data_IF_386035005875
#
_entry.id   IF_386035005875
#
_cell.length_a   1.000
_cell.length_b   1.000
_cell.length_c   1.000
_cell.angle_alpha   90.00
_cell.angle_beta   90.00
_cell.angle_gamma   90.00
#
_symmetry.space_group_name_H-M   'P 1'
#
loop_
_entity.id
_entity.type
_entity.pdbx_description
1 polymer ?
#
# COMPACT_ATOMS: atom_id res chain seq x y z
N UNK A 1 20.60 9.75 6.70
CA UNK A 1 19.14 9.88 5.59
C UNK A 1 18.44 8.53 5.50
N UNK A 2 17.17 8.58 6.48
CA UNK A 2 16.65 7.54 6.49
C UNK A 2 15.77 7.64 5.20
N UNK A 3 15.67 6.18 4.71
CA UNK A 3 15.29 5.99 3.17
C UNK A 3 14.19 6.01 3.51
N UNK A 4 13.17 6.48 2.79
CA UNK A 4 11.94 6.23 2.02
C UNK A 4 11.70 5.05 1.44
N UNK A 5 10.47 4.47 1.85
CA UNK A 5 10.26 3.63 1.68
C UNK A 5 8.69 3.12 0.72
N UNK A 6 8.58 3.24 -0.63
CA UNK A 6 7.04 2.99 -0.94
C UNK A 6 6.49 1.61 -0.60
N UNK A 7 5.11 2.00 -0.72
CA UNK A 7 4.17 0.50 0.17
C UNK A 7 3.01 1.18 -1.13
N UNK A 8 2.84 -0.10 -1.37
CA UNK A 8 1.61 0.16 -2.38
C UNK A 8 0.45 -0.97 -1.63
N UNK A 9 -0.48 -0.26 -1.45
CA UNK A 9 -2.21 -0.96 -1.60
C UNK A 9 -2.80 -2.02 -2.57
N UNK A 10 -2.90 -2.97 -3.16
CA UNK A 10 -3.62 -3.56 -4.15
C UNK A 10 -4.88 -4.23 -3.61
N UNK A 11 -5.80 -4.04 -4.56
CA UNK A 11 -7.19 -4.79 -4.36
C UNK A 11 -7.67 -4.75 -5.93
N UNK A 12 -8.41 -5.59 -5.68
CA UNK A 12 -9.83 -5.89 -6.63
C UNK A 12 -11.10 -5.02 -6.59
N UNK A 13 -10.98 -4.36 -5.35
CA UNK A 13 -11.76 -3.49 -5.01
C UNK A 13 -11.61 -2.55 -4.64
N UNK A 14 -12.22 -1.28 -3.43
CA UNK A 14 -12.15 -0.24 -2.97
C UNK A 14 -10.11 -0.14 -2.18
N UNK A 15 -9.30 -0.92 -2.19
CA UNK A 15 -8.38 -0.96 -1.01
C UNK A 15 -8.61 -0.47 0.52
N UNK A 16 -9.65 -0.48 0.81
CA UNK A 16 -9.89 0.59 2.22
C UNK A 16 -9.11 -0.28 3.40
N UNK A 17 -9.63 -1.39 2.77
CA UNK A 17 -9.00 -2.45 3.82
C UNK A 17 -7.91 -3.35 4.12
N UNK A 18 -7.09 -3.41 2.52
CA UNK A 18 -5.79 -2.90 2.61
C UNK A 18 -5.14 -2.25 3.14
N UNK A 19 -5.12 -0.82 2.89
CA UNK A 19 -4.84 0.43 3.44
C UNK A 19 -4.95 0.48 5.11
N UNK A 20 -6.17 0.48 5.29
CA UNK A 20 -6.37 0.50 6.91
C UNK A 20 -5.41 -0.70 7.99
N UNK A 21 -5.22 -1.77 7.23
CA UNK A 21 -4.29 -2.59 8.47
C UNK A 21 -3.08 -2.64 7.96
N UNK A 22 -2.95 -2.66 6.59
CA UNK A 22 -1.62 -1.64 6.06
C UNK A 22 -0.79 -0.83 7.19
N UNK A 23 -1.66 0.53 7.06
CA UNK A 23 -1.45 1.52 8.13
C UNK A 23 -1.13 1.28 9.55
N UNK A 24 -2.17 0.66 10.10
CA UNK A 24 -1.70 0.10 11.92
C UNK A 24 -0.58 -1.09 11.54
N UNK A 25 -0.39 -1.89 11.03
CA UNK A 25 1.03 -2.69 10.85
C UNK A 25 2.36 -1.72 10.57
N UNK A 26 2.20 -0.28 9.71
CA UNK A 26 3.32 0.40 9.67
C UNK A 26 3.73 1.19 10.73
N UNK A 27 2.86 1.20 11.75
CA UNK A 27 2.86 2.19 12.83
C UNK A 27 4.00 1.29 13.77
N UNK A 28 4.22 0.09 13.86
CA UNK A 28 4.64 -0.64 14.69
C UNK A 28 6.39 0.11 14.03
N UNK A 29 6.71 0.61 12.80
CA UNK A 29 7.86 0.52 12.72
C UNK A 29 8.37 2.09 12.55
N UNK A 30 9.13 2.43 14.34
CA UNK A 30 9.29 3.24 14.53
C UNK A 30 10.70 3.75 13.86
N UNK A 31 10.64 4.93 13.13
CA UNK A 31 12.37 5.06 12.89
C UNK A 31 12.76 4.94 11.16
N UNK A 32 11.31 4.58 10.48
CA UNK A 32 11.12 4.76 8.97
C UNK A 32 10.09 5.34 8.58
N UNK A 33 10.18 5.87 7.10
CA UNK A 33 9.56 6.94 6.80
C UNK A 33 8.78 5.91 5.64
N UNK A 34 7.88 5.69 5.30
CA UNK A 34 6.84 5.23 4.32
C UNK A 34 6.22 5.99 3.65
N UNK A 35 6.03 6.13 1.98
CA UNK A 35 5.02 6.40 1.26
C UNK A 35 4.08 5.42 0.93
N UNK A 36 2.83 5.86 1.20
CA UNK A 36 1.97 4.81 0.87
C UNK A 36 1.12 5.23 -0.55
N UNK A 37 1.02 4.63 -1.76
CA UNK A 37 -0.21 4.41 -2.68
C UNK A 37 -1.37 3.66 -2.28
N UNK A 38 -2.52 3.84 -2.99
CA UNK A 38 -3.64 2.74 -3.16
C UNK A 38 -4.31 2.23 -4.39
N UNK A 39 -3.92 1.34 -4.99
CA UNK A 39 -4.42 0.78 -6.00
C UNK A 39 -5.55 -0.11 -6.42
N UNK A 40 -6.69 0.75 -6.27
CA UNK A 40 -8.08 0.38 -6.27
C UNK A 40 -8.48 -0.72 -7.53
N UNK A 41 -9.56 -1.62 -7.46
CA UNK A 41 -9.90 -1.53 -8.65
C UNK A 41 -9.10 -2.42 -9.72
N UNK A 42 -7.49 -3.23 -9.10
CA UNK A 42 -7.19 -4.22 -9.76
C UNK A 42 -7.66 -5.86 -9.90
N UNK A 43 -8.32 -5.89 -10.57
CA UNK A 43 -9.63 -7.34 -11.07
C UNK A 43 -9.04 -7.84 -11.79
N UNK A 44 -8.32 -7.17 -13.09
CA UNK A 44 -7.86 -8.23 -14.01
C UNK A 44 -6.03 -8.53 -14.37
N UNK A 45 -5.88 -9.12 -15.03
CA UNK A 45 -4.16 -9.35 -15.49
C UNK A 45 -3.59 -8.11 -16.23
N UNK A 46 -4.51 -7.77 -16.91
CA UNK A 46 -4.08 -6.53 -18.04
C UNK A 46 -3.71 -5.15 -16.68
N UNK A 47 -4.89 -4.80 -15.86
CA UNK A 47 -4.85 -3.91 -14.77
C UNK A 47 -3.37 -4.16 -13.81
N UNK A 48 -3.44 -5.21 -13.74
CA UNK A 48 -1.72 -5.53 -12.54
C UNK A 48 -0.19 -5.75 -13.27
N UNK A 49 -0.37 -5.06 -15.09
CA UNK A 49 0.87 -5.13 -15.14
C UNK A 49 1.13 -3.58 -16.07
N UNK A 50 0.52 -2.68 -15.66
CA UNK A 50 0.16 -1.53 -15.70
C UNK A 50 0.92 -0.99 -14.47
#
# INVERSE_FOLDING_TARGET
>A
MTAIRPVFYVSDGTGITAETVGHSLLTQFSGFSFVTDRMSFVDDADKARE
#
